data_IF_931867146682
#
_entry.id   IF_931867146682
#
_cell.length_a   1.000
_cell.length_b   1.000
_cell.length_c   1.000
_cell.angle_alpha   90.00
_cell.angle_beta   90.00
_cell.angle_gamma   90.00
#
_symmetry.space_group_name_H-M   'P 1'
#
loop_
_entity.id
_entity.type
_entity.pdbx_description
1 polymer ?
2 non-polymer ?
3 non-polymer ?
4 non-polymer ?
5 water ?
#
# COMPACT_ATOMS: atom_id res chain seq x y z
N UNK A 9 -26.33 0.44 18.74
CA UNK A 9 -26.09 -0.91 18.20
C UNK A 9 -25.85 -0.90 16.68
N UNK A 10 -25.62 -2.10 16.10
CA UNK A 10 -25.39 -2.28 14.66
C UNK A 10 -26.70 -2.12 13.90
N UNK A 11 -26.70 -1.48 12.70
CA UNK A 11 -27.96 -1.29 11.96
C UNK A 11 -28.70 -2.59 11.67
N UNK A 12 -29.99 -2.50 11.42
CA UNK A 12 -30.79 -3.67 11.12
C UNK A 12 -30.30 -4.36 9.82
N UNK A 13 -29.93 -3.56 8.79
CA UNK A 13 -29.46 -4.04 7.48
C UNK A 13 -28.17 -4.84 7.52
N UNK A 14 -27.21 -4.42 8.38
CA UNK A 14 -25.93 -5.09 8.57
C UNK A 14 -26.17 -6.41 9.27
N UNK A 15 -27.01 -6.37 10.31
CA UNK A 15 -27.39 -7.52 11.11
C UNK A 15 -28.09 -8.59 10.29
N UNK A 16 -28.88 -8.22 9.26
CA UNK A 16 -29.58 -9.21 8.45
C UNK A 16 -28.62 -10.10 7.68
N UNK A 17 -27.53 -9.51 7.19
CA UNK A 17 -26.55 -10.23 6.36
C UNK A 17 -25.41 -10.85 7.16
N UNK A 18 -24.97 -10.20 8.23
CA UNK A 18 -23.81 -10.66 8.97
C UNK A 18 -24.02 -10.87 10.46
N UNK A 19 -23.17 -11.73 11.07
CA UNK A 19 -23.12 -11.98 12.51
C UNK A 19 -21.85 -11.30 13.02
N UNK A 20 -22.01 -10.11 13.61
CA UNK A 20 -20.89 -9.34 14.16
C UNK A 20 -20.29 -10.06 15.39
N UNK A 21 -18.95 -10.12 15.44
CA UNK A 21 -18.18 -10.78 16.50
C UNK A 21 -17.02 -9.87 16.95
N UNK A 22 -16.06 -10.46 17.74
CA UNK A 22 -14.85 -9.88 18.34
C UNK A 22 -14.09 -8.84 17.49
N UNK A 23 -13.61 -7.79 18.15
CA UNK A 23 -12.81 -6.75 17.53
C UNK A 23 -11.42 -7.24 17.09
N UNK A 24 -10.97 -6.80 15.93
CA UNK A 24 -9.65 -7.16 15.40
C UNK A 24 -8.63 -6.00 15.57
N UNK A 25 -9.15 -4.81 15.92
CA UNK A 25 -8.39 -3.59 16.14
C UNK A 25 -9.24 -2.43 16.61
N UNK A 30 -11.07 4.48 13.83
CA UNK A 30 -11.68 3.52 12.92
C UNK A 30 -11.40 2.06 13.25
N UNK A 31 -12.35 1.42 14.00
CA UNK A 31 -12.30 0.03 14.49
C UNK A 31 -12.67 -1.06 13.44
N UNK A 32 -12.02 -2.25 13.55
CA UNK A 32 -12.24 -3.44 12.69
C UNK A 32 -12.66 -4.62 13.56
N UNK A 33 -13.81 -5.20 13.23
CA UNK A 33 -14.37 -6.34 13.94
C UNK A 33 -14.50 -7.52 12.98
N UNK A 34 -14.34 -8.73 13.50
CA UNK A 34 -14.56 -9.95 12.74
C UNK A 34 -16.07 -10.17 12.70
N UNK A 35 -16.59 -10.63 11.57
CA UNK A 35 -18.00 -10.94 11.40
C UNK A 35 -18.14 -12.19 10.53
N UNK A 36 -19.32 -12.80 10.53
CA UNK A 36 -19.58 -13.97 9.71
C UNK A 36 -20.76 -13.70 8.79
N UNK A 37 -20.55 -13.89 7.50
CA UNK A 37 -21.61 -13.72 6.52
C UNK A 37 -22.60 -14.87 6.73
N UNK A 38 -23.91 -14.55 6.87
CA UNK A 38 -24.95 -15.55 7.12
C UNK A 38 -25.14 -16.52 5.97
N UNK A 39 -25.17 -16.03 4.74
CA UNK A 39 -25.37 -16.84 3.54
C UNK A 39 -24.34 -17.96 3.44
N UNK A 40 -23.09 -17.61 3.65
CA UNK A 40 -21.94 -18.46 3.44
C UNK A 40 -21.23 -19.07 4.65
N UNK A 41 -21.56 -18.61 5.88
CA UNK A 41 -20.87 -18.97 7.13
C UNK A 41 -19.41 -18.76 6.93
N UNK A 42 -19.05 -17.60 6.37
CA UNK A 42 -17.65 -17.32 6.06
C UNK A 42 -17.18 -16.11 6.86
N UNK A 43 -15.91 -16.17 7.28
CA UNK A 43 -15.31 -15.10 8.07
C UNK A 43 -15.09 -13.88 7.20
N UNK A 44 -15.41 -12.70 7.72
CA UNK A 44 -15.19 -11.41 7.06
C UNK A 44 -14.74 -10.35 8.05
N UNK A 45 -14.04 -9.31 7.57
CA UNK A 45 -13.66 -8.19 8.41
C UNK A 45 -14.64 -7.03 8.08
N UNK A 46 -15.17 -6.35 9.10
CA UNK A 46 -16.07 -5.21 8.89
C UNK A 46 -15.45 -3.96 9.51
N UNK A 47 -15.03 -3.02 8.64
CA UNK A 47 -14.39 -1.78 9.08
C UNK A 47 -15.43 -0.72 9.39
N UNK A 48 -15.35 -0.13 10.60
CA UNK A 48 -16.26 0.92 11.09
C UNK A 48 -15.60 2.33 11.06
N UNK A 49 -15.89 3.13 10.01
CA UNK A 49 -15.43 4.52 9.84
C UNK A 49 -16.59 5.39 10.38
N UNK A 50 -16.51 5.81 11.67
CA UNK A 50 -17.56 6.60 12.36
C UNK A 50 -17.91 7.98 11.74
N UNK A 51 -19.18 8.43 11.92
CA UNK A 51 -19.66 9.72 11.41
C UNK A 51 -19.82 10.69 12.57
N UNK A 65 -16.17 12.17 6.60
CA UNK A 65 -17.20 11.31 6.04
C UNK A 65 -17.15 11.22 4.50
N UNK A 66 -16.62 12.29 3.83
CA UNK A 66 -16.53 12.41 2.37
C UNK A 66 -15.62 11.37 1.70
N UNK A 67 -14.42 11.18 2.25
CA UNK A 67 -13.42 10.24 1.74
C UNK A 67 -13.87 8.77 1.76
N UNK A 68 -14.88 8.43 2.60
CA UNK A 68 -15.44 7.07 2.72
C UNK A 68 -16.22 6.78 1.45
N UNK A 69 -16.94 7.77 0.92
CA UNK A 69 -17.69 7.60 -0.32
C UNK A 69 -16.70 7.31 -1.49
N UNK A 70 -15.60 8.07 -1.56
CA UNK A 70 -14.53 7.94 -2.57
C UNK A 70 -13.80 6.60 -2.41
N UNK A 71 -13.49 6.22 -1.15
CA UNK A 71 -12.79 5.00 -0.76
C UNK A 71 -13.50 3.79 -1.36
N UNK A 72 -14.83 3.71 -1.14
CA UNK A 72 -15.75 2.68 -1.62
C UNK A 72 -15.74 2.68 -3.15
N UNK A 73 -15.90 3.89 -3.74
CA UNK A 73 -15.92 4.12 -5.19
C UNK A 73 -14.64 3.61 -5.86
N UNK A 74 -13.45 4.05 -5.39
CA UNK A 74 -12.16 3.58 -5.91
C UNK A 74 -12.03 2.02 -5.74
N UNK A 75 -12.33 1.51 -4.52
CA UNK A 75 -12.26 0.08 -4.22
C UNK A 75 -13.12 -0.83 -5.13
N UNK A 76 -14.36 -0.39 -5.41
CA UNK A 76 -15.29 -1.15 -6.27
C UNK A 76 -14.68 -1.35 -7.66
N UNK A 77 -14.00 -0.29 -8.16
CA UNK A 77 -13.36 -0.20 -9.48
C UNK A 77 -12.09 -1.05 -9.56
N UNK A 78 -11.21 -0.94 -8.53
CA UNK A 78 -9.93 -1.67 -8.46
C UNK A 78 -10.11 -3.16 -8.45
N UNK A 79 -9.18 -3.88 -9.08
CA UNK A 79 -9.22 -5.33 -9.18
C UNK A 79 -7.82 -5.99 -9.42
N UNK A 80 -7.13 -6.34 -8.30
CA UNK A 80 -5.78 -6.91 -8.31
C UNK A 80 -5.60 -7.79 -7.07
N UNK A 81 -4.75 -8.84 -7.14
CA UNK A 81 -4.55 -9.71 -5.97
C UNK A 81 -3.90 -9.09 -4.75
N UNK A 82 -3.22 -7.93 -4.93
CA UNK A 82 -2.50 -7.27 -3.85
C UNK A 82 -3.17 -6.04 -3.40
N UNK A 83 -4.38 -5.83 -3.88
CA UNK A 83 -5.23 -4.75 -3.43
C UNK A 83 -6.48 -5.37 -2.78
N UNK A 84 -6.85 -4.88 -1.58
CA UNK A 84 -8.00 -5.39 -0.82
C UNK A 84 -9.31 -5.25 -1.60
N UNK A 85 -10.22 -6.21 -1.40
CA UNK A 85 -11.48 -6.16 -2.09
C UNK A 85 -12.60 -5.88 -1.11
N UNK A 86 -13.48 -4.94 -1.49
CA UNK A 86 -14.69 -4.59 -0.75
C UNK A 86 -15.77 -5.58 -1.19
N UNK A 87 -16.50 -6.15 -0.21
CA UNK A 87 -17.53 -7.16 -0.42
C UNK A 87 -18.92 -6.55 -0.37
N UNK A 88 -19.16 -5.65 0.59
CA UNK A 88 -20.44 -4.96 0.82
C UNK A 88 -20.19 -3.64 1.55
N UNK A 89 -21.23 -2.80 1.67
CA UNK A 89 -21.07 -1.50 2.32
C UNK A 89 -22.37 -0.97 2.92
N UNK A 90 -22.29 -0.43 4.15
CA UNK A 90 -23.45 0.10 4.85
C UNK A 90 -23.38 1.59 5.24
N UNK A 91 -24.38 2.37 4.79
CA UNK A 91 -24.54 3.78 5.15
C UNK A 91 -25.52 3.85 6.33
N UNK A 92 -25.03 4.28 7.51
CA UNK A 92 -25.81 4.40 8.75
C UNK A 92 -25.26 5.55 9.59
N UNK A 93 -25.50 5.51 10.93
CA UNK A 93 -24.95 6.49 11.86
C UNK A 93 -23.42 6.47 11.73
N UNK A 94 -22.85 5.29 11.47
CA UNK A 94 -21.43 5.12 11.23
C UNK A 94 -21.34 4.32 9.91
N UNK A 95 -20.26 4.50 9.13
CA UNK A 95 -20.05 3.75 7.89
C UNK A 95 -19.52 2.33 8.22
N UNK A 96 -19.95 1.30 7.46
CA UNK A 96 -19.55 -0.10 7.63
C UNK A 96 -19.04 -0.66 6.30
N UNK A 97 -17.78 -1.14 6.31
CA UNK A 97 -17.17 -1.68 5.10
C UNK A 97 -16.79 -3.16 5.27
N UNK A 98 -17.47 -4.02 4.52
CA UNK A 98 -17.28 -5.48 4.53
C UNK A 98 -16.09 -5.78 3.65
N UNK A 99 -15.01 -6.26 4.26
CA UNK A 99 -13.75 -6.55 3.57
C UNK A 99 -13.34 -7.98 3.78
N UNK A 100 -12.65 -8.55 2.78
CA UNK A 100 -12.10 -9.90 2.86
C UNK A 100 -11.10 -10.00 4.04
N UNK A 101 -11.25 -11.03 4.91
CA UNK A 101 -10.40 -11.20 6.07
C UNK A 101 -8.96 -11.64 5.77
N UNK A 102 -8.00 -10.86 6.29
CA UNK A 102 -6.57 -11.10 6.17
C UNK A 102 -6.12 -11.76 7.47
N UNK A 103 -5.97 -13.06 7.43
CA UNK A 103 -5.65 -13.76 8.66
C UNK A 103 -4.25 -13.58 9.27
N UNK A 104 -3.31 -13.00 8.53
CA UNK A 104 -1.96 -12.72 9.02
C UNK A 104 -1.83 -11.36 9.69
N UNK A 105 -2.89 -10.56 9.60
CA UNK A 105 -2.95 -9.23 10.17
C UNK A 105 -2.14 -8.20 9.42
N UNK A 106 -1.80 -7.10 10.11
CA UNK A 106 -0.99 -5.98 9.60
C UNK A 106 0.46 -6.43 9.41
N UNK A 107 1.21 -5.74 8.54
CA UNK A 107 2.64 -5.97 8.31
C UNK A 107 3.43 -5.37 9.45
N UNK A 108 2.83 -4.38 10.12
CA UNK A 108 3.38 -3.66 11.25
C UNK A 108 3.69 -4.62 12.41
N UNK A 109 2.74 -5.51 12.72
CA UNK A 109 2.89 -6.51 13.80
C UNK A 109 4.11 -7.41 13.59
N UNK A 110 4.62 -7.49 12.32
CA UNK A 110 5.78 -8.28 11.92
C UNK A 110 7.09 -7.48 11.90
N UNK A 111 7.04 -6.16 12.17
CA UNK A 111 8.23 -5.29 12.13
C UNK A 111 8.52 -4.48 13.40
N UNK A 112 7.63 -4.56 14.41
CA UNK A 112 7.78 -3.83 15.69
C UNK A 112 8.82 -4.37 16.64
N UNK A 113 9.45 -3.44 17.34
CA UNK A 113 10.46 -3.76 18.34
C UNK A 113 11.76 -4.26 17.73
N UNK A 114 12.06 -3.74 16.52
CA UNK A 114 13.25 -4.08 15.73
C UNK A 114 13.27 -5.54 15.23
N UNK A 115 12.07 -6.12 15.05
CA UNK A 115 11.83 -7.44 14.49
C UNK A 115 12.19 -7.30 12.99
N UNK A 116 13.26 -7.98 12.55
CA UNK A 116 13.64 -7.90 11.14
C UNK A 116 13.21 -9.15 10.34
N UNK A 117 12.54 -8.93 9.19
CA UNK A 117 12.10 -10.05 8.33
C UNK A 117 13.31 -10.57 7.55
N UNK A 118 13.29 -11.87 7.19
CA UNK A 118 14.29 -12.54 6.34
C UNK A 118 14.33 -11.81 4.98
N UNK A 119 15.50 -11.75 4.32
CA UNK A 119 15.55 -11.03 3.05
C UNK A 119 14.59 -11.53 1.98
N UNK A 120 14.43 -12.87 1.84
CA UNK A 120 13.49 -13.42 0.84
C UNK A 120 12.06 -13.05 1.19
N UNK A 121 11.70 -13.07 2.50
CA UNK A 121 10.38 -12.68 2.98
C UNK A 121 10.13 -11.21 2.63
N UNK A 122 11.21 -10.37 2.63
CA UNK A 122 11.15 -8.94 2.23
C UNK A 122 10.89 -8.85 0.74
N UNK A 123 11.70 -9.59 -0.05
CA UNK A 123 11.60 -9.64 -1.50
C UNK A 123 10.17 -9.99 -1.91
N UNK A 124 9.68 -11.16 -1.45
CA UNK A 124 8.31 -11.59 -1.72
C UNK A 124 7.23 -10.51 -1.43
N UNK A 125 7.26 -9.91 -0.22
CA UNK A 125 6.27 -8.89 0.13
C UNK A 125 6.41 -7.60 -0.72
N UNK A 126 7.63 -7.07 -0.79
CA UNK A 126 7.90 -5.84 -1.51
C UNK A 126 7.49 -5.92 -2.95
N UNK A 127 7.81 -7.06 -3.61
CA UNK A 127 7.43 -7.33 -4.99
C UNK A 127 5.92 -7.09 -5.15
N UNK A 128 5.13 -7.78 -4.31
CA UNK A 128 3.68 -7.66 -4.27
C UNK A 128 3.28 -6.18 -4.07
N UNK A 129 3.95 -5.45 -3.13
CA UNK A 129 3.70 -4.01 -2.88
C UNK A 129 3.95 -3.23 -4.16
N UNK A 130 5.08 -3.51 -4.84
CA UNK A 130 5.43 -2.85 -6.09
C UNK A 130 4.40 -3.10 -7.18
N UNK A 131 3.88 -4.33 -7.28
CA UNK A 131 2.84 -4.68 -8.25
C UNK A 131 1.51 -3.89 -7.97
N UNK A 132 1.03 -3.97 -6.70
CA UNK A 132 -0.15 -3.31 -6.19
C UNK A 132 -0.11 -1.81 -6.53
N UNK A 133 0.99 -1.15 -6.10
CA UNK A 133 1.23 0.26 -6.31
C UNK A 133 1.36 0.59 -7.76
N UNK A 134 1.96 -0.31 -8.58
CA UNK A 134 2.11 -0.06 -10.02
C UNK A 134 0.73 0.05 -10.62
N UNK A 135 -0.16 -0.93 -10.30
CA UNK A 135 -1.56 -1.03 -10.73
C UNK A 135 -2.27 0.21 -10.33
N UNK A 136 -2.16 0.60 -9.04
CA UNK A 136 -2.75 1.86 -8.57
C UNK A 136 -2.34 3.04 -9.48
N UNK A 137 -1.02 3.21 -9.74
CA UNK A 137 -0.48 4.26 -10.59
C UNK A 137 -0.94 4.07 -12.01
N UNK A 138 -0.90 2.83 -12.55
CA UNK A 138 -1.39 2.55 -13.91
C UNK A 138 -2.81 3.07 -14.08
N UNK A 139 -3.66 2.82 -13.06
CA UNK A 139 -5.07 3.24 -12.96
C UNK A 139 -5.35 4.68 -12.42
N UNK A 140 -4.33 5.53 -12.40
CA UNK A 140 -4.40 6.91 -11.93
C UNK A 140 -4.83 7.10 -10.49
N UNK A 141 -4.26 6.30 -9.57
CA UNK A 141 -4.55 6.35 -8.15
C UNK A 141 -3.23 6.45 -7.38
N UNK A 142 -3.13 7.51 -6.58
CA UNK A 142 -2.02 7.74 -5.69
C UNK A 142 -2.61 7.36 -4.33
N UNK A 143 -2.07 6.30 -3.68
CA UNK A 143 -2.47 5.81 -2.36
C UNK A 143 -2.26 6.92 -1.35
N UNK A 144 -1.05 7.51 -1.34
CA UNK A 144 -0.70 8.63 -0.46
C UNK A 144 -0.47 8.33 1.03
N UNK A 145 -0.85 7.14 1.50
CA UNK A 145 -0.66 6.79 2.90
C UNK A 145 -0.11 5.35 3.11
N UNK A 146 0.86 4.90 2.26
CA UNK A 146 1.44 3.56 2.39
C UNK A 146 2.33 3.46 3.62
N UNK A 147 2.02 2.52 4.52
CA UNK A 147 2.71 2.26 5.78
C UNK A 147 2.56 0.77 6.11
N UNK A 148 3.43 0.16 6.95
CA UNK A 148 3.23 -1.25 7.36
C UNK A 148 1.86 -1.51 7.99
N UNK A 149 1.25 -0.48 8.60
CA UNK A 149 -0.07 -0.50 9.23
C UNK A 149 -1.22 -0.61 8.17
N UNK A 150 -0.89 -0.60 6.85
CA UNK A 150 -1.85 -0.65 5.72
C UNK A 150 -1.53 -1.78 4.76
N UNK A 151 -0.53 -2.56 5.10
CA UNK A 151 -0.13 -3.72 4.32
C UNK A 151 -0.64 -4.92 5.16
N UNK A 152 -1.54 -5.72 4.58
CA UNK A 152 -2.11 -6.86 5.29
C UNK A 152 -1.64 -8.17 4.71
N UNK A 153 -1.39 -9.14 5.59
CA UNK A 153 -0.91 -10.48 5.24
C UNK A 153 -2.03 -11.52 5.21
N UNK A 154 -2.02 -12.36 4.16
CA UNK A 154 -2.99 -13.42 3.86
C UNK A 154 -3.14 -14.42 4.98
N UNK A 155 -2.06 -15.10 5.31
CA UNK A 155 -2.08 -16.15 6.30
C UNK A 155 -1.14 -15.83 7.43
N UNK A 156 -1.08 -16.74 8.42
CA UNK A 156 -0.13 -16.55 9.49
C UNK A 156 1.25 -17.13 9.06
N UNK A 157 1.34 -17.53 7.78
CA UNK A 157 2.57 -18.05 7.17
C UNK A 157 3.53 -16.91 6.81
N UNK A 158 4.85 -17.19 6.83
CA UNK A 158 5.91 -16.24 6.47
C UNK A 158 5.72 -15.95 4.99
N UNK A 159 5.57 -16.99 4.15
CA UNK A 159 5.32 -16.79 2.74
C UNK A 159 3.81 -16.71 2.49
N UNK A 160 3.30 -15.52 2.17
CA UNK A 160 1.86 -15.33 1.91
C UNK A 160 1.56 -14.15 1.00
N UNK A 161 0.28 -13.98 0.65
CA UNK A 161 -0.07 -12.86 -0.17
C UNK A 161 -0.29 -11.61 0.69
N UNK A 162 0.13 -10.47 0.17
CA UNK A 162 -0.06 -9.21 0.87
C UNK A 162 -1.07 -8.29 0.15
N UNK A 163 -1.92 -7.58 0.91
CA UNK A 163 -2.96 -6.73 0.31
C UNK A 163 -2.90 -5.31 0.85
N UNK A 164 -2.99 -4.31 -0.07
CA UNK A 164 -2.91 -2.89 0.28
C UNK A 164 -4.29 -2.46 0.73
N UNK A 165 -4.33 -1.82 1.90
CA UNK A 165 -5.55 -1.34 2.49
C UNK A 165 -5.44 0.16 2.87
N UNK A 166 -6.47 0.73 3.54
CA UNK A 166 -6.65 2.12 3.95
C UNK A 166 -6.48 3.11 2.81
N UNK A 167 -7.52 3.17 1.96
CA UNK A 167 -7.56 4.06 0.79
C UNK A 167 -8.16 5.44 1.05
N UNK A 168 -8.24 5.83 2.33
CA UNK A 168 -8.81 7.08 2.80
C UNK A 168 -8.17 8.31 2.19
N UNK A 169 -6.85 8.31 2.11
CA UNK A 169 -6.10 9.46 1.59
C UNK A 169 -5.83 9.42 0.09
N UNK A 170 -6.27 8.34 -0.60
CA UNK A 170 -6.06 8.24 -2.04
C UNK A 170 -6.60 9.41 -2.92
N UNK A 171 -5.80 9.80 -3.93
CA UNK A 171 -6.07 10.89 -4.89
C UNK A 171 -6.38 10.24 -6.27
N UNK A 172 -7.23 10.89 -7.07
CA UNK A 172 -7.50 10.39 -8.43
C UNK A 172 -6.78 11.36 -9.38
N UNK A 173 -6.40 10.91 -10.59
CA UNK A 173 -5.58 11.77 -11.41
C UNK A 173 -6.21 12.75 -12.38
N UNK A 174 -7.21 12.30 -13.16
CA UNK A 174 -7.96 13.11 -14.14
C UNK A 174 -7.27 14.25 -14.88
N UNK A 175 -8.08 15.12 -15.53
CA UNK A 175 -7.56 16.28 -16.26
C UNK A 175 -7.25 17.41 -15.27
N UNK A 176 -5.98 17.80 -15.18
CA UNK A 176 -5.55 18.86 -14.27
C UNK A 176 -6.10 20.22 -14.66
N UNK A 177 -6.29 21.10 -13.66
CA UNK A 177 -6.72 22.48 -13.89
C UNK A 177 -5.54 23.27 -14.53
N UNK A 178 -4.30 22.74 -14.39
CA UNK A 178 -3.09 23.25 -15.00
C UNK A 178 -3.12 22.93 -16.49
N UNK A 179 -3.43 21.66 -16.87
CA UNK A 179 -3.52 21.27 -18.29
C UNK A 179 -4.47 22.24 -19.04
N UNK A 180 -5.67 22.49 -18.47
CA UNK A 180 -6.70 23.39 -19.02
C UNK A 180 -6.20 24.83 -19.15
N UNK A 181 -5.47 25.32 -18.12
CA UNK A 181 -4.86 26.65 -18.06
C UNK A 181 -3.86 26.78 -19.22
N UNK A 182 -3.01 25.76 -19.41
CA UNK A 182 -1.98 25.73 -20.43
C UNK A 182 -2.47 25.88 -21.85
N UNK A 183 -3.74 25.51 -22.15
CA UNK A 183 -4.32 25.63 -23.48
C UNK A 183 -4.43 27.09 -23.94
N UNK A 184 -4.63 27.99 -22.98
CA UNK A 184 -4.71 29.42 -23.26
C UNK A 184 -3.39 30.16 -23.30
N UNK A 185 -3.48 31.45 -23.65
CA UNK A 185 -2.34 32.36 -23.68
C UNK A 185 -2.11 32.89 -22.25
N UNK A 186 -0.93 32.67 -21.67
CA UNK A 186 -0.70 33.10 -20.28
C UNK A 186 -0.45 34.60 -20.16
N UNK A 187 -1.32 35.43 -20.74
CA UNK A 187 -1.13 36.88 -20.68
C UNK A 187 -1.25 37.36 -19.24
N UNK A 188 -2.28 36.88 -18.55
CA UNK A 188 -2.58 37.27 -17.18
C UNK A 188 -2.16 36.22 -16.18
N UNK A 189 -1.57 35.10 -16.66
CA UNK A 189 -1.18 33.99 -15.80
C UNK A 189 0.01 34.31 -14.87
N UNK A 190 -0.10 33.88 -13.56
CA UNK A 190 0.90 34.07 -12.51
C UNK A 190 2.18 33.27 -12.76
N UNK A 191 3.38 33.82 -12.43
CA UNK A 191 4.65 33.08 -12.70
C UNK A 191 4.77 31.72 -12.04
N UNK A 192 4.49 31.69 -10.73
CA UNK A 192 4.55 30.48 -9.94
C UNK A 192 3.81 29.29 -10.57
N UNK A 193 2.79 29.57 -11.41
CA UNK A 193 1.98 28.55 -12.11
C UNK A 193 2.77 27.97 -13.26
N UNK A 194 3.44 28.83 -14.01
CA UNK A 194 4.29 28.41 -15.12
C UNK A 194 5.48 27.60 -14.57
N UNK A 195 5.94 28.02 -13.38
CA UNK A 195 7.02 27.39 -12.65
C UNK A 195 6.59 25.98 -12.24
N UNK A 196 5.36 25.82 -11.72
CA UNK A 196 4.76 24.57 -11.29
C UNK A 196 4.74 23.49 -12.38
N UNK A 197 4.64 23.90 -13.66
CA UNK A 197 4.61 23.04 -14.85
C UNK A 197 5.81 22.07 -14.88
N UNK A 198 6.96 22.50 -14.38
CA UNK A 198 8.16 21.67 -14.31
C UNK A 198 7.99 20.43 -13.47
N UNK A 199 7.70 20.64 -12.17
CA UNK A 199 7.51 19.58 -11.17
C UNK A 199 6.20 18.81 -11.34
N UNK A 200 5.23 19.35 -12.09
CA UNK A 200 3.88 18.81 -12.32
C UNK A 200 3.84 17.36 -12.76
N UNK A 201 2.84 16.63 -12.25
CA UNK A 201 2.58 15.24 -12.58
C UNK A 201 3.55 14.18 -12.11
N UNK A 202 4.10 14.34 -10.88
CA UNK A 202 5.04 13.41 -10.23
C UNK A 202 4.60 13.11 -8.78
N UNK A 203 3.31 13.43 -8.45
CA UNK A 203 2.67 13.22 -7.14
C UNK A 203 2.77 11.77 -6.70
N UNK A 204 2.58 10.85 -7.64
CA UNK A 204 2.68 9.41 -7.44
C UNK A 204 4.03 9.00 -6.80
N UNK A 205 5.14 9.71 -7.15
CA UNK A 205 6.48 9.43 -6.61
C UNK A 205 6.52 9.49 -5.05
N UNK A 206 5.45 10.02 -4.42
CA UNK A 206 5.31 10.03 -2.97
C UNK A 206 5.12 8.61 -2.49
N UNK A 207 4.47 7.75 -3.31
CA UNK A 207 4.22 6.35 -2.97
C UNK A 207 5.51 5.54 -3.05
N UNK A 208 6.38 5.90 -3.99
CA UNK A 208 7.67 5.27 -4.16
C UNK A 208 8.58 5.57 -2.98
N UNK A 209 8.48 6.78 -2.41
CA UNK A 209 9.24 7.15 -1.22
C UNK A 209 8.69 6.27 -0.06
N UNK A 210 7.36 6.28 0.15
CA UNK A 210 6.71 5.47 1.17
C UNK A 210 7.18 4.03 1.04
N UNK A 211 7.16 3.48 -0.19
CA UNK A 211 7.64 2.12 -0.47
C UNK A 211 9.08 1.95 0.00
N UNK A 212 9.91 2.95 -0.32
CA UNK A 212 11.32 3.02 0.06
C UNK A 212 11.50 2.97 1.56
N UNK A 213 10.61 3.67 2.29
CA UNK A 213 10.61 3.69 3.75
C UNK A 213 10.09 2.35 4.32
N UNK A 214 9.09 1.73 3.64
CA UNK A 214 8.60 0.43 4.08
C UNK A 214 9.73 -0.64 3.92
N UNK A 215 10.36 -0.67 2.72
CA UNK A 215 11.47 -1.57 2.39
C UNK A 215 12.69 -1.39 3.32
N UNK A 216 13.00 -0.12 3.71
CA UNK A 216 14.12 0.17 4.62
C UNK A 216 13.80 -0.46 5.96
N UNK A 217 12.57 -0.25 6.45
CA UNK A 217 12.10 -0.82 7.72
C UNK A 217 12.22 -2.34 7.80
N UNK A 218 11.59 -3.04 6.87
CA UNK A 218 11.59 -4.50 6.80
C UNK A 218 12.98 -5.12 6.82
N UNK A 219 13.92 -4.53 6.06
CA UNK A 219 15.29 -5.01 5.96
C UNK A 219 16.09 -4.86 7.27
N UNK A 220 16.18 -3.61 7.76
CA UNK A 220 16.94 -3.24 8.95
C UNK A 220 16.29 -3.65 10.27
N UNK A 221 15.04 -3.24 10.45
CA UNK A 221 14.26 -3.47 11.65
C UNK A 221 13.93 -2.15 12.29
N UNK A 222 14.64 -1.09 11.87
CA UNK A 222 14.50 0.27 12.35
C UNK A 222 14.06 1.28 11.24
N UNK A 223 13.45 2.43 11.61
CA UNK A 223 13.06 3.41 10.55
C UNK A 223 14.23 4.26 10.03
N UNK A 224 14.21 4.66 8.74
CA UNK A 224 15.30 5.48 8.21
C UNK A 224 15.36 6.87 8.84
N UNK A 225 14.19 7.54 8.97
CA UNK A 225 14.09 8.88 9.55
C UNK A 225 13.35 8.83 10.87
N UNK A 226 14.12 8.86 11.96
CA UNK A 226 13.62 8.76 13.32
C UNK A 226 14.07 9.94 14.16
N UNK A 227 13.37 10.18 15.27
CA UNK A 227 13.69 11.23 16.23
C UNK A 227 14.50 10.63 17.42
N UNK A 228 14.69 9.27 17.44
CA UNK A 228 15.43 8.54 18.49
C UNK A 228 16.91 8.80 18.37
N UNK A 229 17.55 9.14 19.53
CA UNK A 229 18.96 9.45 19.73
C UNK A 229 19.59 10.22 18.53
N UNK A 230 19.02 11.41 18.21
CA UNK A 230 19.45 12.27 17.12
C UNK A 230 19.18 13.76 17.41
N UNK A 231 20.16 14.62 17.09
CA UNK A 231 20.10 16.06 17.33
C UNK A 231 19.39 16.82 16.20
N UNK A 232 19.40 16.25 14.99
CA UNK A 232 18.80 16.83 13.77
C UNK A 232 17.26 16.69 13.75
N UNK A 233 16.52 17.68 13.17
CA UNK A 233 15.05 17.58 13.11
C UNK A 233 14.61 16.51 12.11
N UNK A 234 13.40 15.95 12.33
CA UNK A 234 12.83 14.93 11.46
C UNK A 234 12.59 15.49 10.08
N UNK A 235 11.98 16.69 10.02
CA UNK A 235 11.75 17.38 8.76
C UNK A 235 13.08 17.47 8.03
N UNK A 236 14.16 17.93 8.73
CA UNK A 236 15.50 18.05 8.14
C UNK A 236 16.01 16.73 7.58
N UNK A 237 15.89 15.64 8.35
CA UNK A 237 16.31 14.31 7.89
C UNK A 237 15.69 13.97 6.54
N UNK A 238 14.34 14.05 6.46
CA UNK A 238 13.56 13.76 5.25
C UNK A 238 13.92 14.68 4.09
N UNK A 239 13.98 15.99 4.33
CA UNK A 239 14.35 16.97 3.30
C UNK A 239 15.78 16.78 2.82
N UNK A 240 16.71 16.46 3.73
CA UNK A 240 18.10 16.18 3.36
C UNK A 240 18.26 14.81 2.66
N UNK A 241 17.31 13.91 2.90
CA UNK A 241 17.33 12.54 2.41
C UNK A 241 18.44 11.72 3.06
N UNK A 242 18.95 12.21 4.21
CA UNK A 242 20.05 11.61 4.97
C UNK A 242 19.50 10.67 6.07
N UNK A 243 19.22 9.42 5.68
CA UNK A 243 18.65 8.36 6.51
C UNK A 243 19.65 7.86 7.50
N UNK A 244 19.15 7.36 8.66
CA UNK A 244 20.03 6.82 9.70
C UNK A 244 20.63 5.50 9.24
N UNK A 245 21.95 5.49 9.06
CA UNK A 245 22.58 4.26 8.61
C UNK A 245 23.51 3.54 9.64
N UNK A 246 23.02 2.42 10.21
CA UNK A 246 23.74 1.57 11.15
C UNK A 246 24.33 0.41 10.32
N UNK A 247 25.65 0.45 9.95
CA UNK A 247 26.22 -0.63 9.13
C UNK A 247 26.18 -2.00 9.78
N UNK A 248 26.39 -2.08 11.13
CA UNK A 248 26.34 -3.33 11.89
C UNK A 248 25.02 -4.06 11.54
N UNK A 249 23.92 -3.30 11.50
CA UNK A 249 22.59 -3.80 11.17
C UNK A 249 22.49 -4.17 9.67
N UNK A 250 22.97 -3.29 8.79
CA UNK A 250 22.94 -3.47 7.33
C UNK A 250 23.96 -4.41 6.71
N UNK A 251 24.96 -4.87 7.49
CA UNK A 251 25.98 -5.82 7.05
C UNK A 251 25.25 -7.13 6.70
N UNK A 252 24.24 -7.47 7.52
CA UNK A 252 23.34 -8.61 7.39
C UNK A 252 22.59 -8.60 6.06
N UNK A 253 22.22 -7.41 5.57
CA UNK A 253 21.44 -7.23 4.32
C UNK A 253 22.37 -7.23 3.07
N UNK A 254 21.80 -7.62 1.90
CA UNK A 254 22.50 -7.66 0.61
C UNK A 254 22.89 -6.28 0.07
N UNK A 255 23.76 -6.29 -0.96
CA UNK A 255 24.23 -5.08 -1.65
C UNK A 255 23.12 -4.55 -2.56
N UNK A 256 22.41 -5.48 -3.26
CA UNK A 256 21.29 -5.24 -4.17
C UNK A 256 20.08 -4.66 -3.41
N UNK A 257 19.75 -5.22 -2.24
CA UNK A 257 18.64 -4.73 -1.42
C UNK A 257 18.81 -3.23 -0.95
N UNK A 258 20.01 -2.87 -0.43
CA UNK A 258 20.28 -1.50 -0.01
C UNK A 258 20.32 -0.52 -1.21
N UNK A 259 20.82 -0.98 -2.38
CA UNK A 259 20.89 -0.16 -3.60
C UNK A 259 19.51 0.27 -4.04
N UNK A 260 18.50 -0.61 -3.86
CA UNK A 260 17.11 -0.29 -4.19
C UNK A 260 16.54 0.78 -3.26
N UNK A 261 16.79 0.63 -1.95
CA UNK A 261 16.36 1.56 -0.90
C UNK A 261 16.92 2.93 -1.28
N UNK A 262 18.23 2.95 -1.55
CA UNK A 262 18.98 4.13 -1.95
C UNK A 262 18.30 4.82 -3.16
N UNK A 263 17.97 4.02 -4.22
CA UNK A 263 17.34 4.44 -5.50
C UNK A 263 15.95 4.99 -5.31
N UNK A 264 15.24 4.52 -4.25
CA UNK A 264 13.87 4.97 -3.89
C UNK A 264 13.90 6.13 -2.94
N UNK A 265 14.79 6.11 -1.93
CA UNK A 265 14.88 7.19 -0.95
C UNK A 265 15.60 8.46 -1.47
N UNK A 266 15.25 8.83 -2.72
CA UNK A 266 15.79 9.95 -3.51
C UNK A 266 14.96 11.20 -3.28
N UNK A 267 15.63 12.32 -2.93
CA UNK A 267 14.96 13.58 -2.66
C UNK A 267 14.20 14.18 -3.83
N UNK A 268 14.82 14.29 -5.01
CA UNK A 268 14.17 14.80 -6.24
C UNK A 268 13.13 13.79 -6.72
N UNK A 269 11.82 14.12 -6.65
CA UNK A 269 10.80 13.15 -7.09
C UNK A 269 10.93 12.74 -8.54
N UNK A 270 11.46 13.63 -9.41
CA UNK A 270 11.66 13.36 -10.84
C UNK A 270 12.80 12.37 -11.04
N UNK A 271 13.73 12.27 -10.08
CA UNK A 271 14.91 11.41 -10.11
C UNK A 271 14.73 10.08 -9.40
N UNK A 272 13.75 10.01 -8.49
CA UNK A 272 13.37 8.84 -7.71
C UNK A 272 13.01 7.69 -8.64
N UNK A 273 13.08 6.46 -8.12
CA UNK A 273 12.66 5.30 -8.90
C UNK A 273 11.12 5.25 -8.98
N UNK A 274 10.62 4.73 -10.10
CA UNK A 274 9.20 4.51 -10.33
C UNK A 274 8.90 3.07 -9.90
N UNK A 275 7.63 2.67 -9.82
CA UNK A 275 7.29 1.28 -9.48
C UNK A 275 7.88 0.33 -10.52
N UNK A 276 7.85 0.74 -11.80
CA UNK A 276 8.39 0.04 -12.98
C UNK A 276 9.92 -0.11 -12.86
N UNK A 277 10.59 1.00 -12.54
CA UNK A 277 12.05 1.03 -12.40
C UNK A 277 12.55 0.11 -11.32
N UNK A 278 11.87 0.13 -10.16
CA UNK A 278 12.19 -0.73 -9.04
C UNK A 278 11.93 -2.17 -9.48
N UNK A 279 10.76 -2.46 -10.12
CA UNK A 279 10.44 -3.82 -10.60
C UNK A 279 11.52 -4.40 -11.53
N UNK A 280 12.13 -3.51 -12.35
CA UNK A 280 13.20 -3.84 -13.29
C UNK A 280 14.52 -4.15 -12.56
N UNK A 281 14.82 -3.40 -11.46
CA UNK A 281 16.04 -3.48 -10.63
C UNK A 281 16.56 -4.91 -10.39
N UNK A 282 17.87 -5.12 -10.37
CA UNK A 282 18.41 -6.46 -10.12
C UNK A 282 17.86 -7.20 -8.89
N UNK A 283 17.65 -6.51 -7.76
CA UNK A 283 17.15 -7.18 -6.55
C UNK A 283 15.92 -8.02 -6.80
N UNK A 284 14.98 -7.50 -7.59
CA UNK A 284 13.71 -8.16 -7.91
C UNK A 284 13.78 -9.22 -9.01
N UNK A 285 14.87 -9.24 -9.78
CA UNK A 285 15.07 -10.22 -10.83
C UNK A 285 15.53 -11.54 -10.17
N UNK A 286 14.58 -12.20 -9.49
CA UNK A 286 14.72 -13.42 -8.70
C UNK A 286 13.61 -14.37 -9.12
N UNK A 287 13.99 -15.50 -9.78
CA UNK A 287 12.99 -16.44 -10.24
C UNK A 287 12.30 -17.30 -9.20
N UNK A 288 13.03 -17.67 -8.14
CA UNK A 288 12.50 -18.47 -7.03
C UNK A 288 11.47 -17.67 -6.24
N UNK A 289 11.69 -16.35 -6.14
CA UNK A 289 10.77 -15.46 -5.45
C UNK A 289 9.49 -15.38 -6.26
N UNK A 290 9.59 -14.96 -7.55
CA UNK A 290 8.45 -14.81 -8.47
C UNK A 290 7.59 -16.09 -8.55
N UNK A 291 8.26 -17.27 -8.56
CA UNK A 291 7.66 -18.60 -8.58
C UNK A 291 6.76 -18.75 -7.37
N UNK A 292 7.32 -18.51 -6.14
CA UNK A 292 6.62 -18.58 -4.85
C UNK A 292 5.31 -17.78 -4.85
N UNK A 293 5.36 -16.57 -5.45
CA UNK A 293 4.22 -15.66 -5.56
C UNK A 293 3.11 -16.22 -6.47
N UNK A 294 3.48 -16.73 -7.67
CA UNK A 294 2.52 -17.30 -8.62
C UNK A 294 1.89 -18.53 -8.01
N UNK A 295 2.68 -19.31 -7.26
CA UNK A 295 2.28 -20.51 -6.54
C UNK A 295 1.32 -20.17 -5.41
N UNK A 296 1.45 -18.95 -4.82
CA UNK A 296 0.57 -18.46 -3.76
C UNK A 296 -0.76 -18.00 -4.37
N UNK A 297 -0.67 -17.39 -5.58
CA UNK A 297 -1.81 -16.87 -6.32
C UNK A 297 -2.74 -18.00 -6.66
N UNK A 298 -2.22 -19.05 -7.35
CA UNK A 298 -3.00 -20.23 -7.72
C UNK A 298 -3.71 -20.81 -6.51
N UNK A 299 -2.97 -20.99 -5.38
CA UNK A 299 -3.49 -21.54 -4.11
C UNK A 299 -4.74 -20.81 -3.62
N UNK A 300 -4.79 -19.47 -3.77
CA UNK A 300 -5.93 -18.65 -3.38
C UNK A 300 -7.01 -18.81 -4.48
N UNK A 301 -6.63 -18.47 -5.73
CA UNK A 301 -7.47 -18.49 -6.92
C UNK A 301 -8.21 -19.81 -7.23
N UNK A 302 -7.53 -20.98 -7.05
CA UNK A 302 -8.04 -22.35 -7.35
C UNK A 302 -9.41 -22.66 -6.71
N UNK A 303 -9.64 -22.20 -5.46
CA UNK A 303 -10.92 -22.43 -4.75
C UNK A 303 -12.13 -21.80 -5.52
N UNK A 304 -11.98 -20.53 -5.96
CA UNK A 304 -12.97 -19.75 -6.73
C UNK A 304 -13.00 -20.05 -8.27
N UNK A 305 -12.02 -20.87 -8.78
CA UNK A 305 -11.85 -21.28 -10.18
C UNK A 305 -13.05 -22.06 -10.75
N UNK A 306 -13.49 -21.62 -11.93
CA UNK A 306 -14.56 -22.16 -12.75
C UNK A 306 -13.81 -22.96 -13.89
N UNK A 307 -14.41 -24.14 -14.29
CA UNK A 307 -13.83 -24.91 -15.39
C UNK A 307 -13.69 -24.13 -16.68
N UNK A 308 -12.50 -24.18 -17.29
CA UNK A 308 -12.20 -23.41 -18.49
C UNK A 308 -12.39 -24.26 -19.74
N UNK A 309 -12.73 -23.58 -20.84
CA UNK A 309 -12.97 -24.17 -22.15
C UNK A 309 -11.63 -24.60 -22.74
N UNK A 310 -11.43 -25.93 -22.83
CA UNK A 310 -10.24 -26.57 -23.34
C UNK A 310 -10.17 -26.48 -24.87
N UNK A 311 -8.95 -26.24 -25.41
CA UNK A 311 -8.61 -26.11 -26.84
C UNK A 311 -9.17 -27.20 -27.80
#
# INVERSE_FOLDING_TARGET
GPLGSHMSVYPKALRDEYIMSKTLGSGACGEVKLAFERKTCKKVAIKIISKRKFAIGSAREADPALNVETEIEILKKLNHPCIIKIKNFFDAEDYYIVLELMEGGELFDKVVGNKRLKEATCKLYFYQMLLAVQYLHENGIIHRDLKPENVLLSSQEEDCLIKITDFGHSKILGETSLMRTLCGTPTYLAPEVLVSVGTAGYNRAVDCWSLGVILFICLSGYPPFSEHRTQVSLKDQITSGKYNFIPEVWAEVSEKALDLVKKLLVVDPKARFTTEEALRHPWLQDEDMKRKFQDLLSEENESTALPQVLAQPSTSRKRPREGEAEGAE
#
